data_IF_102687256845
#
_entry.id   IF_102687256845
#
_cell.length_a   1.000
_cell.length_b   1.000
_cell.length_c   1.000
_cell.angle_alpha   90.00
_cell.angle_beta   90.00
_cell.angle_gamma   90.00
#
_symmetry.space_group_name_H-M   'P 1'
#
loop_
_entity.id
_entity.type
_entity.pdbx_description
1 polymer ?
#
# COMPACT_ATOMS: atom_id res chain seq x y z
N UNK A 1 -7.40 9.72 20.85
CA UNK A 1 -6.47 10.40 18.90
C UNK A 1 -6.48 11.88 19.21
N UNK A 2 -6.28 13.17 18.97
CA UNK A 2 -6.00 14.68 19.36
C UNK A 2 -6.93 14.84 18.09
N UNK A 3 -7.96 15.76 18.18
CA UNK A 3 -9.09 16.36 17.61
C UNK A 3 -8.61 17.33 17.30
N UNK A 4 -7.31 17.72 16.94
CA UNK A 4 -6.17 18.49 16.16
C UNK A 4 -5.59 17.81 14.67
N UNK A 5 -6.15 16.67 14.63
CA UNK A 5 -5.73 15.79 13.29
C UNK A 5 -6.63 15.96 12.06
N UNK A 6 -6.44 16.71 10.95
CA UNK A 6 -7.40 17.73 9.87
C UNK A 6 -7.56 16.37 9.11
N UNK A 7 -7.37 14.79 9.29
CA UNK A 7 -7.54 13.80 8.74
C UNK A 7 -8.60 12.73 9.33
N UNK A 8 -8.69 14.12 10.65
CA UNK A 8 -9.86 13.39 11.47
C UNK A 8 -11.15 13.91 11.84
N UNK A 9 -11.07 15.53 11.06
CA UNK A 9 -11.91 16.39 11.95
C UNK A 9 -12.87 16.78 10.44
N UNK A 10 -13.91 16.27 11.12
CA UNK A 10 -14.81 16.54 10.46
C UNK A 10 -15.28 18.46 9.96
N UNK A 11 -15.02 19.14 11.09
CA UNK A 11 -14.85 20.18 11.09
C UNK A 11 -13.72 21.35 10.16
N UNK A 12 -12.78 20.42 10.17
CA UNK A 12 -11.16 20.93 8.99
C UNK A 12 -11.85 21.50 7.77
N UNK A 13 -11.60 22.79 7.54
CA UNK A 13 -11.34 22.92 6.47
C UNK A 13 -10.80 22.73 5.23
N UNK A 14 -11.41 22.32 4.00
CA UNK A 14 -10.11 21.16 2.83
C UNK A 14 -10.63 21.97 1.86
N UNK A 15 -9.20 22.08 0.84
CA UNK A 15 -9.61 22.45 -0.66
C UNK A 15 -9.98 21.35 -1.27
N UNK A 16 -9.70 20.48 -0.88
CA UNK A 16 -9.79 18.76 -1.57
C UNK A 16 -10.81 18.36 -1.93
N UNK A 17 -10.97 17.37 -2.57
CA UNK A 17 -11.94 16.52 -3.33
C UNK A 17 -13.06 16.24 -2.40
N UNK A 18 -12.69 15.88 -1.27
CA UNK A 18 -13.76 14.74 -0.16
C UNK A 18 -13.51 15.72 1.31
N UNK A 19 -14.38 16.05 2.46
CA UNK A 19 -14.29 16.28 3.43
C UNK A 19 -15.30 15.40 4.39
N UNK A 20 -14.06 14.73 5.16
CA UNK A 20 -14.40 13.69 6.58
C UNK A 20 -16.17 14.12 7.15
N UNK A 21 -16.86 13.09 6.90
CA UNK A 21 -18.50 12.85 7.24
C UNK A 21 -18.06 12.25 9.20
N UNK A 22 -17.71 11.02 8.68
CA UNK A 22 -17.76 9.93 9.95
C UNK A 22 -15.97 9.71 9.93
N UNK A 23 -15.18 10.14 11.47
CA UNK A 23 -14.29 10.04 11.83
C UNK A 23 -14.34 8.86 12.72
N UNK A 24 -12.70 9.13 13.45
CA UNK A 24 -12.73 8.20 14.72
C UNK A 24 -13.70 8.36 16.02
N UNK A 25 -13.83 9.47 16.37
CA UNK A 25 -14.33 9.93 17.30
C UNK A 25 -15.89 9.70 17.26
N UNK A 26 -16.66 8.92 16.15
CA UNK A 26 -17.64 8.81 15.61
C UNK A 26 -18.09 7.05 15.25
N UNK A 27 -17.10 7.02 15.74
CA UNK A 27 -17.10 5.17 14.78
C UNK A 27 -15.77 4.55 15.00
N UNK A 28 -15.30 3.56 14.83
CA UNK A 28 -14.38 2.83 15.23
C UNK A 28 -14.17 1.71 13.91
N UNK A 29 -14.97 1.79 13.13
CA UNK A 29 -14.85 0.75 12.51
C UNK A 29 -15.39 0.97 10.93
N UNK A 30 -16.03 2.18 10.70
CA UNK A 30 -16.13 3.17 9.19
C UNK A 30 -15.31 4.21 9.19
N UNK A 31 -14.44 5.08 8.27
CA UNK A 31 -14.71 6.07 7.80
C UNK A 31 -15.20 6.16 7.22
N UNK A 32 -15.93 7.71 6.69
CA UNK A 32 -16.89 8.30 5.60
C UNK A 32 -16.62 9.71 5.26
N UNK A 33 -15.68 9.76 3.77
CA UNK A 33 -15.44 11.09 3.37
C UNK A 33 -16.56 11.28 1.93
N UNK A 34 -17.26 12.52 2.13
CA UNK A 34 -18.33 13.07 1.18
C UNK A 34 -17.92 13.72 0.00
N UNK A 35 -18.34 14.12 -0.72
CA UNK A 35 -17.97 15.21 -2.28
C UNK A 35 -17.88 16.28 -1.20
N UNK A 36 -16.81 17.26 -1.51
CA UNK A 36 -16.29 18.53 -0.80
C UNK A 36 -17.38 19.37 -2.52
N UNK A 37 -18.01 20.26 -1.67
CA UNK A 37 -19.19 20.91 -2.67
C UNK A 37 -18.45 22.08 -3.15
N UNK A 38 -17.53 22.74 -2.41
CA UNK A 38 -16.42 23.55 -3.04
C UNK A 38 -15.52 23.31 -3.74
N UNK A 39 -15.24 21.89 -4.26
CA UNK A 39 -14.31 22.19 -4.93
C UNK A 39 -14.06 22.63 -6.33
N UNK A 40 -12.72 23.09 -6.75
CA UNK A 40 -12.57 23.54 -7.80
C UNK A 40 -12.55 23.28 -8.88
N UNK A 41 -11.63 22.22 -9.14
CA UNK A 41 -12.10 21.10 -10.27
C UNK A 41 -13.13 20.89 -11.05
N UNK A 42 -13.41 20.99 -12.29
CA UNK A 42 -13.56 20.90 -13.44
C UNK A 42 -13.54 19.89 -14.17
N UNK A 43 -14.04 19.02 -15.02
CA UNK A 43 -14.08 18.16 -16.65
C UNK A 43 -13.69 19.39 -17.41
N UNK A 44 -13.78 18.58 -18.84
CA UNK A 44 -13.84 19.71 -20.03
C UNK A 44 -15.34 20.25 -20.02
N UNK A 45 -16.20 19.04 -19.47
CA UNK A 45 -17.57 20.16 -19.83
C UNK A 45 -18.07 20.46 -18.81
N UNK A 46 -17.27 20.66 -18.16
CA UNK A 46 -17.49 21.87 -16.90
C UNK A 46 -18.03 21.12 -15.50
N UNK A 47 -18.48 19.70 -15.94
CA UNK A 47 -18.78 19.64 -14.76
C UNK A 47 -18.21 19.34 -13.50
N UNK A 48 -18.76 19.37 -12.38
CA UNK A 48 -17.89 19.46 -11.04
C UNK A 48 -17.31 17.80 -10.63
N UNK A 49 -15.51 18.46 -10.07
CA UNK A 49 -15.20 16.78 -9.72
C UNK A 49 -15.49 17.08 -7.99
N UNK A 50 -15.00 15.58 -7.43
CA UNK A 50 -15.11 14.31 -7.87
C UNK A 50 -16.47 13.78 -8.21
N UNK A 51 -16.49 13.15 -9.30
CA UNK A 51 -17.55 11.99 -9.76
C UNK A 51 -18.43 10.85 -8.68
N UNK A 52 -17.47 10.41 -7.61
CA UNK A 52 -17.99 9.77 -6.79
C UNK A 52 -18.59 10.56 -5.69
N UNK A 53 -19.32 10.22 -5.39
CA UNK A 53 -20.38 11.23 -3.98
C UNK A 53 -19.51 11.26 -2.34
N UNK A 54 -19.35 9.47 -2.30
CA UNK A 54 -18.75 9.56 -1.28
C UNK A 54 -17.89 8.17 -1.44
N UNK A 55 -16.79 8.01 -0.62
CA UNK A 55 -16.28 6.44 -0.36
C UNK A 55 -16.04 6.15 1.26
N UNK A 56 -16.25 4.96 1.66
CA UNK A 56 -16.31 4.27 2.96
C UNK A 56 -14.82 3.56 2.99
N UNK A 57 -14.65 3.61 4.55
CA UNK A 57 -13.56 3.05 4.32
C UNK A 57 -13.56 2.11 5.80
N UNK A 58 -14.00 0.53 5.82
CA UNK A 58 -13.97 -0.09 6.56
C UNK A 58 -12.90 -0.70 7.25
N UNK A 59 -12.77 -0.50 8.42
CA UNK A 59 -11.66 -0.65 9.19
C UNK A 59 -11.68 -2.29 9.89
N UNK A 60 -10.54 -3.07 9.07
CA UNK A 60 -10.18 -4.49 9.58
C UNK A 60 -9.10 -4.57 10.78
N UNK A 61 -8.99 -5.48 11.57
CA UNK A 61 -8.36 -5.80 12.37
C UNK A 61 -6.80 -6.19 11.70
N UNK A 62 -7.36 -7.55 10.52
CA UNK A 62 -5.85 -7.63 10.30
C UNK A 62 -6.14 -8.19 8.24
N UNK A 63 -5.54 -8.93 8.16
CA UNK A 63 -4.68 -8.73 6.69
C UNK A 63 -6.03 -9.65 5.74
N UNK A 64 -5.86 -10.95 6.70
CA UNK A 64 -6.54 -12.15 6.47
C UNK A 64 -7.93 -11.36 6.26
N UNK A 65 -8.97 -10.53 7.15
CA UNK A 65 -10.00 -10.42 7.15
C UNK A 65 -10.38 -9.44 5.90
N UNK A 66 -9.50 -8.55 5.85
CA UNK A 66 -9.29 -7.99 4.77
C UNK A 66 -9.38 -8.72 3.02
N UNK A 67 -8.74 -9.69 2.95
CA UNK A 67 -8.69 -10.69 1.83
C UNK A 67 -9.87 -11.45 1.70
N UNK A 68 -10.65 -11.85 2.66
CA UNK A 68 -12.01 -12.33 2.65
C UNK A 68 -12.90 -11.81 1.86
N UNK A 69 -13.47 -10.61 2.92
CA UNK A 69 -14.05 -9.41 2.32
C UNK A 69 -13.55 -9.08 0.93
N UNK A 70 -12.57 -9.11 0.24
CA UNK A 70 -11.83 -8.87 -1.23
C UNK A 70 -12.53 -10.02 -2.13
N UNK A 71 -12.04 -11.13 -1.31
CA UNK A 71 -12.63 -11.97 -2.08
C UNK A 71 -14.20 -12.61 -2.42
N UNK A 72 -15.03 -11.74 -1.29
CA UNK A 72 -16.50 -11.78 -1.47
C UNK A 72 -17.07 -11.07 -2.25
N UNK A 73 -16.14 -10.08 -2.93
CA UNK A 73 -16.89 -8.89 -3.39
C UNK A 73 -17.17 -7.69 -2.51
N UNK A 74 -16.82 -7.29 -1.50
CA UNK A 74 -17.22 -6.22 -0.22
C UNK A 74 -16.11 -4.85 -0.68
N UNK A 75 -15.29 -5.06 -1.84
CA UNK A 75 -14.38 -4.02 -1.57
C UNK A 75 -14.49 -3.69 -3.42
N UNK A 76 -15.03 -2.59 -2.90
CA UNK A 76 -14.71 -2.19 -4.80
C UNK A 76 -13.51 -1.40 -5.31
N UNK A 77 -12.28 -1.09 -4.12
CA UNK A 77 -11.49 -0.89 -4.26
C UNK A 77 -10.28 -1.30 -3.11
N UNK A 78 -9.03 -1.84 -3.72
CA UNK A 78 -8.79 -2.23 -2.63
C UNK A 78 -7.05 -2.06 -3.53
N UNK A 79 -5.99 -1.89 -2.94
CA UNK A 79 -4.46 -1.24 -3.53
C UNK A 79 -2.99 -2.04 -2.56
N UNK A 80 -3.20 -1.89 -1.10
CA UNK A 80 -2.55 -2.58 -0.24
C UNK A 80 -2.56 -3.30 0.75
N UNK A 81 -3.07 -4.13 1.45
CA UNK A 81 -2.97 -5.41 2.22
C UNK A 81 -3.22 -7.00 1.43
N UNK A 82 -3.57 -6.57 -0.12
CA UNK A 82 -3.76 -7.70 -0.77
C UNK A 82 -2.38 -8.24 -1.70
N UNK A 83 -1.19 -7.76 -1.59
CA UNK A 83 0.30 -7.86 -1.92
C UNK A 83 0.87 -9.21 -1.70
N UNK A 84 0.40 -10.00 -0.31
CA UNK A 84 1.43 -10.84 0.19
C UNK A 84 0.72 -12.12 -1.15
N UNK A 85 1.94 -12.74 -1.22
CA UNK A 85 1.87 -13.87 -2.51
C UNK A 85 0.99 -14.64 -2.06
N UNK A 86 0.97 -14.96 -0.40
CA UNK A 86 -0.10 -15.96 0.07
C UNK A 86 -1.88 -16.14 -0.30
N UNK A 87 -2.03 -14.25 -0.63
CA UNK A 87 -3.15 -14.18 -0.89
C UNK A 87 -3.74 -13.99 -2.28
N UNK A 88 -2.93 -14.55 -3.08
CA UNK A 88 -3.07 -14.74 -4.39
C UNK A 88 -4.06 -15.20 -5.03
N UNK A 89 -3.92 -16.62 -4.69
CA UNK A 89 -4.34 -17.63 -4.83
C UNK A 89 -6.13 -18.00 -5.05
N UNK A 90 -6.44 -17.19 -3.32
CA UNK A 90 -7.84 -16.95 -3.12
C UNK A 90 -8.28 -16.15 -4.22
N UNK A 91 -7.65 -14.54 -4.29
CA UNK A 91 -8.10 -13.34 -5.19
C UNK A 91 -8.65 -13.97 -6.43
N UNK A 92 -7.18 -14.89 -6.96
CA UNK A 92 -7.71 -14.97 -8.42
C UNK A 92 -8.79 -15.90 -8.22
N UNK A 93 -8.69 -17.17 -7.52
CA UNK A 93 -9.78 -18.15 -7.86
C UNK A 93 -11.47 -17.29 -7.61
N UNK A 94 -11.56 -16.29 -6.57
CA UNK A 94 -12.68 -15.76 -6.52
C UNK A 94 -12.69 -14.14 -7.25
N UNK A 95 -12.26 -14.27 -8.30
CA UNK A 95 -12.49 -13.06 -9.24
C UNK A 95 -13.66 -12.99 -9.92
N UNK A 96 -14.15 -13.77 -10.82
CA UNK A 96 -15.66 -14.06 -11.20
C UNK A 96 -16.62 -14.22 -9.85
N UNK A 97 -16.43 -14.77 -8.63
CA UNK A 97 -17.37 -14.85 -7.90
C UNK A 97 -17.98 -13.08 -7.16
N UNK A 98 -16.43 -12.41 -7.17
CA UNK A 98 -16.77 -11.47 -6.19
C UNK A 98 -16.43 -9.75 -7.33
N UNK A 99 -17.02 -10.29 -8.69
CA UNK A 99 -17.15 -9.04 -9.84
C UNK A 99 -15.92 -8.28 -10.14
N UNK A 100 -14.69 -8.81 -9.75
CA UNK A 100 -13.42 -7.60 -9.60
C UNK A 100 -12.52 -8.17 -10.24
N UNK A 101 -11.24 -7.25 -10.74
CA UNK A 101 -10.26 -7.64 -11.38
C UNK A 101 -8.86 -7.09 -10.76
N UNK A 102 -8.25 -7.96 -10.93
CA UNK A 102 -6.47 -7.47 -10.80
C UNK A 102 -5.55 -6.57 -11.55
N UNK A 103 -5.63 -5.40 -11.46
CA UNK A 103 -5.10 -4.09 -12.31
C UNK A 103 -3.39 -4.31 -11.85
N UNK A 104 -2.84 -4.88 -12.87
CA UNK A 104 -1.16 -4.72 -12.59
C UNK A 104 -0.67 -2.93 -12.85
N UNK A 105 0.18 -3.13 -11.54
CA UNK A 105 0.68 -1.26 -11.40
C UNK A 105 2.24 -1.90 -11.68
N UNK A 106 2.54 -0.78 -12.04
CA UNK A 106 4.39 -0.65 -11.90
C UNK A 106 4.33 0.13 -10.83
N UNK A 107 5.65 -0.12 -9.80
CA UNK A 107 5.56 0.08 -8.74
C UNK A 107 6.86 1.23 -9.07
N UNK A 108 7.65 2.21 -8.10
CA UNK A 108 8.53 3.46 -8.64
C UNK A 108 9.63 2.65 -7.81
N UNK A 109 10.00 1.61 -7.11
CA UNK A 109 10.82 0.90 -6.25
C UNK A 109 11.05 -0.51 -6.98
N UNK A 110 12.69 -0.87 -7.32
CA UNK A 110 12.69 -2.12 -8.03
C UNK A 110 12.74 -3.64 -6.88
N UNK A 111 12.69 -3.37 -5.78
CA UNK A 111 12.94 -4.50 -5.44
C UNK A 111 11.73 -4.86 -3.79
N UNK A 112 11.09 -5.54 -3.62
CA UNK A 112 10.12 -6.02 -2.91
C UNK A 112 10.65 -6.21 -1.69
N UNK A 113 11.90 -6.94 -1.21
CA UNK A 113 12.60 -6.93 -0.01
C UNK A 113 14.34 -6.30 -0.33
N UNK A 114 14.57 -5.57 0.62
CA UNK A 114 16.11 -5.11 0.32
C UNK A 114 16.80 -4.59 1.81
N UNK A 115 17.93 -5.52 1.52
CA UNK A 115 18.29 -5.28 3.39
C UNK A 115 19.42 -3.58 3.20
N UNK A 116 19.07 -3.05 3.79
CA UNK A 116 19.82 -1.20 3.69
C UNK A 116 21.22 -1.37 5.08
N UNK A 117 21.95 -1.51 4.91
CA UNK A 117 23.11 -0.97 5.46
C UNK A 117 22.96 0.83 6.34
N UNK A 118 23.12 1.04 7.10
CA UNK A 118 23.69 2.07 7.74
C UNK A 118 24.98 2.84 7.48
N UNK A 119 25.27 3.19 6.64
CA UNK A 119 26.64 4.08 6.01
C UNK A 119 27.39 4.50 6.84
N UNK A 120 26.74 5.60 7.64
CA UNK A 120 26.26 6.37 8.46
C UNK A 120 26.40 6.37 10.22
N UNK A 121 26.47 4.88 10.33
CA UNK A 121 26.44 4.45 11.64
C UNK A 121 27.47 5.42 12.86
N UNK A 122 26.42 5.84 13.95
CA UNK A 122 27.23 5.95 15.06
C UNK A 122 28.11 5.58 15.65
N UNK A 123 28.08 3.64 15.44
CA UNK A 123 29.04 3.53 16.02
C UNK A 123 30.16 3.29 15.13
N UNK A 124 30.97 3.63 15.43
CA UNK A 124 32.39 3.49 14.33
C UNK A 124 32.83 2.15 13.38
N UNK A 125 32.79 1.29 14.60
CA UNK A 125 33.06 0.26 13.88
C UNK A 125 32.30 -0.50 13.00
N UNK A 126 31.03 -0.94 13.21
CA UNK A 126 29.73 -0.93 12.65
C UNK A 126 30.01 0.02 11.10
N UNK A 127 30.00 1.33 11.29
CA UNK A 127 30.42 2.24 10.36
C UNK A 127 30.91 1.97 9.42
N UNK A 128 32.43 1.67 9.86
CA UNK A 128 33.45 0.81 8.90
C UNK A 128 33.30 -0.59 8.13
N UNK A 129 32.67 -0.98 8.95
CA UNK A 129 32.36 -2.63 8.15
C UNK A 129 31.27 -2.19 6.96
N UNK A 130 30.14 -1.69 7.65
CA UNK A 130 29.15 -1.41 6.56
C UNK A 130 29.63 -0.41 5.41
N UNK A 131 30.58 0.46 5.43
CA UNK A 131 31.06 0.84 4.15
C UNK A 131 32.24 0.24 3.44
N UNK A 132 32.65 -0.86 4.28
CA UNK A 132 33.58 -2.25 3.72
C UNK A 132 32.70 -2.78 2.10
N UNK A 133 33.31 -2.19 0.71
CA UNK A 133 32.34 -3.12 -0.48
C UNK A 133 32.34 -4.47 0.25
N UNK A 134 33.96 -5.24 0.50
CA UNK A 134 33.52 -6.93 0.13
C UNK A 134 33.22 -7.32 1.70
N UNK A 135 32.33 -6.39 2.67
CA UNK A 135 31.44 -7.06 3.36
C UNK A 135 30.34 -7.24 2.79
N UNK A 136 29.76 -5.94 2.29
CA UNK A 136 28.14 -5.83 1.79
C UNK A 136 28.43 -7.15 0.25
N UNK A 137 29.46 -6.51 -0.47
CA UNK A 137 29.14 -8.15 -1.50
C UNK A 137 28.67 -9.25 -0.91
N UNK A 138 30.10 -10.12 0.09
CA UNK A 138 29.28 -11.64 1.06
C UNK A 138 28.39 -11.28 1.18
N UNK A 139 27.89 -9.95 2.12
CA UNK A 139 26.33 -10.41 2.29
C UNK A 139 25.76 -10.86 1.46
N UNK A 140 25.79 -10.24 0.43
CA UNK A 140 24.39 -10.60 -0.84
C UNK A 140 24.86 -11.83 -1.14
N UNK A 141 25.92 -12.24 -1.25
CA UNK A 141 26.03 -13.33 -1.82
C UNK A 141 25.66 -14.25 -0.66
N UNK A 142 25.35 -14.06 0.23
CA UNK A 142 24.97 -15.01 1.73
C UNK A 142 23.56 -15.41 1.50
N UNK A 143 22.70 -14.09 0.87
CA UNK A 143 21.09 -14.55 0.66
C UNK A 143 21.06 -15.76 -0.24
N UNK A 144 20.37 -16.87 0.01
CA UNK A 144 19.61 -17.53 -0.57
C UNK A 144 18.34 -16.69 -1.26
N UNK A 145 18.46 -16.24 -2.02
CA UNK A 145 17.54 -15.39 -3.26
C UNK A 145 16.58 -16.03 -4.27
N UNK A 146 16.70 -17.56 -4.41
CA UNK A 146 15.56 -18.93 -4.51
C UNK A 146 14.83 -19.25 -3.62
N UNK A 147 15.30 -19.63 -2.42
CA UNK A 147 14.76 -20.40 -1.31
C UNK A 147 13.88 -18.45 -0.80
N UNK A 148 14.41 -17.46 -0.98
CA UNK A 148 12.99 -16.75 -0.66
C UNK A 148 12.14 -16.52 -1.87
N UNK A 149 12.10 -16.76 -3.07
CA UNK A 149 11.55 -16.62 -4.07
C UNK A 149 10.42 -17.70 -3.64
N UNK A 150 10.95 -18.69 -3.78
CA UNK A 150 9.82 -20.14 -3.45
C UNK A 150 9.23 -20.14 -2.15
N UNK A 151 9.80 -19.79 -1.20
CA UNK A 151 8.97 -20.08 -0.07
C UNK A 151 8.05 -18.45 0.22
N UNK A 152 8.18 -17.34 0.57
CA UNK A 152 7.77 -16.00 0.32
C UNK A 152 6.91 -15.61 -0.14
N UNK A 153 7.70 -16.06 -1.40
CA UNK A 153 6.60 -15.43 -2.72
C UNK A 153 5.95 -16.60 -3.39
N UNK A 154 6.03 -17.91 -3.13
CA UNK A 154 5.05 -18.84 -3.54
C UNK A 154 5.79 -19.40 -5.18
N UNK A 155 7.31 -18.68 -5.49
CA UNK A 155 7.70 -18.95 -6.78
C UNK A 155 7.49 -17.71 -7.79
N UNK A 156 6.84 -16.71 -7.30
CA UNK A 156 6.68 -15.36 -7.80
C UNK A 156 7.55 -14.23 -7.96
N UNK A 157 8.32 -14.14 -9.04
CA UNK A 157 9.85 -12.92 -9.04
C UNK A 157 10.98 -13.30 -9.89
N UNK A 158 11.86 -12.67 -9.55
CA UNK A 158 13.41 -13.30 -9.89
C UNK A 158 14.11 -12.29 -9.30
N UNK A 159 15.56 -13.21 -8.98
CA UNK A 159 16.71 -12.56 -8.50
C UNK A 159 16.91 -11.05 -8.60
N UNK A 160 17.46 -10.54 -7.94
CA UNK A 160 17.79 -9.04 -8.47
C UNK A 160 18.46 -8.31 -7.19
N UNK A 161 19.18 -7.14 -8.05
CA UNK A 161 20.11 -6.55 -7.22
C UNK A 161 18.96 -5.18 -7.35
N UNK A 162 19.34 -4.42 -6.44
CA UNK A 162 18.98 -3.05 -6.58
C UNK A 162 19.90 -2.14 -8.13
N UNK A 163 18.78 -1.64 -8.81
CA UNK A 163 18.93 -1.13 -9.77
C UNK A 163 17.92 -0.45 -10.65
N UNK A 164 18.26 0.75 -10.92
CA UNK A 164 17.08 1.78 -11.43
C UNK A 164 16.15 0.75 -12.31
N UNK A 165 14.98 1.12 -12.49
CA UNK A 165 13.86 0.64 -12.86
C UNK A 165 13.57 0.82 -14.27
N UNK A 166 14.03 -0.31 -15.08
CA UNK A 166 14.72 -0.14 -16.98
C UNK A 166 13.15 0.54 -17.45
N UNK A 167 13.12 1.74 -17.75
CA UNK A 167 12.32 2.69 -18.24
C UNK A 167 11.67 1.85 -19.54
#
# INVERSE_FOLDING_TARGET
GSTADPRYNPEFPTVGPYQISTGPQTSTERLIYTRNPYYWKVDTAGNQLPYIDYHEYTIFNDADAVTLAAANGQIDYQWRHLFAPKYRPLIVENMKKGDYRLVPTKFTYANEAAIKLNLNHKDVVKREIFQNKKFRAGLSHAIDRQAIIDTVYAGVGTAANISPLKG
#
